data_IF_277108210876
#
_entry.id   IF_277108210876
#
_cell.length_a   1.000
_cell.length_b   1.000
_cell.length_c   1.000
_cell.angle_alpha   90.00
_cell.angle_beta   90.00
_cell.angle_gamma   90.00
#
_symmetry.space_group_name_H-M   'P 1'
#
loop_
_entity.id
_entity.type
_entity.pdbx_description
1 polymer ?
#
# COMPACT_ATOMS: atom_id res chain seq x y z
N UNK A 1 5.86 -14.44 17.77
CA UNK A 1 5.49 -14.65 16.29
C UNK A 1 6.37 -12.78 15.58
N UNK A 2 5.95 -11.82 16.29
CA UNK A 2 6.52 -10.66 16.09
C UNK A 2 8.41 -10.62 15.72
N UNK A 3 8.61 -10.86 16.75
CA UNK A 3 10.33 -11.09 16.83
C UNK A 3 10.88 -11.82 15.73
N UNK A 4 10.38 -12.91 15.29
CA UNK A 4 10.54 -13.87 13.70
C UNK A 4 10.54 -12.68 12.60
N UNK A 5 9.18 -12.30 12.89
CA UNK A 5 8.72 -11.19 11.43
C UNK A 5 10.15 -10.34 11.52
N UNK A 6 10.48 -9.97 12.70
CA UNK A 6 11.42 -8.86 12.00
C UNK A 6 12.80 -9.37 12.03
N UNK A 7 13.10 -10.22 12.41
CA UNK A 7 14.66 -11.11 11.91
C UNK A 7 14.37 -11.44 10.82
N UNK A 8 13.46 -12.10 10.36
CA UNK A 8 13.66 -12.15 8.97
C UNK A 8 13.46 -11.05 8.02
N UNK A 9 12.73 -9.82 8.08
CA UNK A 9 12.73 -8.90 7.07
C UNK A 9 13.91 -7.98 7.04
N UNK A 10 14.37 -8.05 8.57
CA UNK A 10 15.81 -7.56 8.49
C UNK A 10 16.52 -8.15 7.87
N UNK A 11 16.90 -9.28 8.21
CA UNK A 11 17.99 -10.24 7.47
C UNK A 11 18.15 -10.20 6.05
N UNK A 12 16.91 -9.81 5.59
CA UNK A 12 16.83 -9.62 3.84
C UNK A 12 17.11 -8.20 3.45
N UNK A 13 16.58 -7.08 3.85
CA UNK A 13 17.38 -5.93 3.67
C UNK A 13 18.36 -5.77 4.15
N UNK A 14 18.70 -6.33 5.26
CA UNK A 14 20.90 -6.10 5.04
C UNK A 14 21.07 -6.85 4.45
N UNK A 15 20.79 -8.12 4.10
CA UNK A 15 21.11 -9.14 2.85
C UNK A 15 21.12 -8.47 1.70
N UNK A 16 20.54 -7.97 1.23
CA UNK A 16 19.64 -7.01 -0.12
C UNK A 16 21.03 -5.68 -0.19
N UNK A 17 21.08 -5.29 1.06
CA UNK A 17 22.01 -4.21 1.13
C UNK A 17 23.58 -5.01 0.80
N UNK A 18 23.84 -5.31 1.86
CA UNK A 18 25.00 -6.06 1.37
C UNK A 18 25.51 -6.66 0.27
N UNK A 19 24.59 -7.03 -0.68
CA UNK A 19 25.00 -7.53 -2.12
C UNK A 19 25.02 -6.51 -3.38
N UNK A 20 24.03 -5.52 -2.99
CA UNK A 20 23.43 -4.77 -4.03
C UNK A 20 24.54 -3.39 -3.37
N UNK A 21 24.83 -2.78 -2.18
CA UNK A 21 25.33 -1.77 -1.80
C UNK A 21 24.47 -0.26 -1.81
N UNK A 22 25.09 0.44 -2.25
CA UNK A 22 24.44 1.74 -2.66
C UNK A 22 23.50 2.02 -3.93
N UNK A 23 23.87 1.01 -5.03
CA UNK A 23 23.15 1.05 -6.36
C UNK A 23 21.48 0.60 -6.49
N UNK A 24 20.99 -0.17 -5.29
CA UNK A 24 19.86 -0.76 -5.26
C UNK A 24 18.48 0.14 -5.70
N UNK A 25 17.93 -0.50 -6.40
CA UNK A 25 16.84 0.16 -7.00
C UNK A 25 15.99 -0.22 -5.79
N UNK A 26 15.13 0.81 -5.65
CA UNK A 26 13.70 0.75 -4.79
C UNK A 26 13.19 -0.90 -4.89
N UNK A 27 12.76 -1.13 -6.16
CA UNK A 27 12.50 -2.08 -6.52
C UNK A 27 13.43 -3.29 -7.00
N UNK A 28 13.37 -4.26 -5.71
CA UNK A 28 14.62 -5.67 -5.87
C UNK A 28 14.92 -5.90 -7.13
N UNK A 29 13.64 -5.98 -7.04
CA UNK A 29 13.07 -7.18 -8.81
C UNK A 29 13.90 -6.73 -9.73
N UNK A 30 14.19 -4.94 -9.80
CA UNK A 30 15.03 -4.70 -10.97
C UNK A 30 16.35 -4.70 -11.03
N UNK A 31 16.95 -5.00 -9.58
CA UNK A 31 18.57 -4.81 -9.00
C UNK A 31 18.84 -6.30 -9.50
N UNK A 32 17.90 -7.28 -10.40
CA UNK A 32 18.04 -8.54 -10.27
C UNK A 32 19.39 -8.71 -11.60
N UNK A 33 20.25 -9.28 -11.13
CA UNK A 33 21.08 -9.41 -12.67
C UNK A 33 20.85 -10.85 -13.51
N UNK A 34 21.32 -10.87 -14.84
CA UNK A 34 20.97 -11.36 -15.51
C UNK A 34 21.34 -13.17 -15.35
N UNK A 35 20.27 -14.02 -14.57
CA UNK A 35 20.78 -14.93 -14.26
C UNK A 35 19.69 -16.12 -14.23
N UNK A 36 19.80 -17.32 -14.41
CA UNK A 36 18.25 -18.21 -14.97
C UNK A 36 17.51 -18.06 -13.32
N UNK A 37 18.37 -17.71 -12.21
CA UNK A 37 17.64 -18.32 -10.28
C UNK A 37 16.55 -16.62 -10.47
N UNK A 38 17.15 -15.83 -11.45
CA UNK A 38 16.45 -14.06 -11.13
C UNK A 38 15.51 -14.57 -12.26
N UNK A 39 15.65 -14.72 -13.37
CA UNK A 39 14.59 -15.28 -14.11
C UNK A 39 13.43 -15.81 -13.32
N UNK A 40 13.74 -16.99 -13.25
CA UNK A 40 12.57 -17.87 -11.98
C UNK A 40 12.32 -16.82 -11.15
N UNK A 41 12.65 -16.32 -10.22
CA UNK A 41 12.11 -15.63 -9.14
C UNK A 41 11.29 -14.59 -9.59
N UNK A 42 11.83 -13.82 -10.61
CA UNK A 42 10.50 -12.59 -11.46
C UNK A 42 9.52 -13.60 -11.48
N UNK A 43 9.51 -14.31 -12.09
CA UNK A 43 8.33 -15.22 -13.00
C UNK A 43 7.36 -15.50 -11.65
N UNK A 44 8.09 -16.40 -10.91
CA UNK A 44 7.30 -16.67 -9.85
C UNK A 44 6.58 -15.61 -8.71
N UNK A 45 7.32 -14.38 -8.60
CA UNK A 45 6.67 -13.11 -8.19
C UNK A 45 5.54 -12.71 -8.94
N UNK A 46 5.79 -12.25 -10.08
CA UNK A 46 5.18 -12.26 -11.08
C UNK A 46 3.32 -13.17 -10.86
N UNK A 47 3.68 -14.52 -10.87
CA UNK A 47 2.68 -15.57 -10.69
C UNK A 47 1.74 -14.82 -9.43
N UNK A 48 2.60 -15.37 -8.63
CA UNK A 48 2.13 -14.49 -6.78
C UNK A 48 1.38 -13.17 -6.96
N UNK A 49 1.62 -12.68 -7.65
CA UNK A 49 0.97 -10.72 -8.09
C UNK A 49 -0.38 -11.08 -8.30
N UNK A 50 -0.03 -11.84 -9.55
CA UNK A 50 -1.17 -12.16 -10.08
C UNK A 50 -2.68 -13.10 -9.47
N UNK A 51 -1.94 -13.72 -8.54
CA UNK A 51 -3.21 -14.76 -8.08
C UNK A 51 -3.35 -14.31 -6.57
N UNK A 52 -2.49 -13.02 -6.07
CA UNK A 52 -2.53 -12.09 -5.16
C UNK A 52 -3.91 -11.75 -5.29
N UNK A 53 -4.01 -10.87 -6.29
CA UNK A 53 -4.63 -10.28 -7.46
C UNK A 53 -6.43 -10.55 -7.33
N UNK A 54 -6.09 -11.87 -7.86
CA UNK A 54 -7.64 -12.29 -8.11
C UNK A 54 -8.08 -12.71 -6.77
N UNK A 55 -7.39 -13.11 -5.91
CA UNK A 55 -7.86 -13.00 -4.74
C UNK A 55 -8.50 -12.03 -4.06
N UNK A 56 -7.97 -10.95 -4.30
CA UNK A 56 -8.40 -9.45 -3.20
C UNK A 56 -9.42 -9.08 -4.31
N UNK A 57 -9.52 -9.37 -5.22
CA UNK A 57 -10.19 -8.15 -6.01
C UNK A 57 -11.80 -9.03 -5.54
N UNK A 58 -11.82 -10.64 -5.06
CA UNK A 58 -13.55 -10.72 -4.68
C UNK A 58 -14.28 -10.04 -3.94
N UNK A 59 -13.43 -10.28 -2.70
CA UNK A 59 -14.38 -9.32 -1.42
C UNK A 59 -13.99 -7.87 -1.74
N UNK A 60 -13.37 -7.40 -2.40
CA UNK A 60 -13.45 -5.73 -2.81
C UNK A 60 -14.53 -5.62 -3.32
N UNK A 61 -14.75 -6.54 -4.24
CA UNK A 61 -16.00 -6.26 -5.19
C UNK A 61 -17.12 -6.09 -4.61
N UNK A 62 -17.45 -7.48 -3.77
CA UNK A 62 -18.40 -7.83 -2.92
C UNK A 62 -18.70 -6.39 -2.04
N UNK A 63 -17.61 -5.89 -1.37
CA UNK A 63 -17.82 -5.12 0.22
C UNK A 63 -18.01 -3.58 -1.15
N UNK A 64 -17.97 -3.23 -2.31
CA UNK A 64 -18.67 -2.11 -3.23
C UNK A 64 -19.60 -2.43 -3.54
N UNK A 65 -20.22 -3.61 -4.01
CA UNK A 65 -21.67 -3.57 -4.41
C UNK A 65 -22.41 -3.57 -2.75
N UNK A 66 -21.81 -4.02 -1.95
CA UNK A 66 -22.66 -3.64 -0.78
C UNK A 66 -22.70 -2.42 -0.41
N UNK A 67 -21.63 -1.59 -0.09
CA UNK A 67 -22.08 0.14 -0.62
C UNK A 67 -22.68 0.51 -1.08
N UNK A 68 -22.83 0.24 -2.88
CA UNK A 68 -24.04 0.62 -3.38
C UNK A 68 -25.34 -0.13 -3.61
N UNK A 69 -25.40 -0.46 -2.63
CA UNK A 69 -26.90 -1.73 -1.89
C UNK A 69 -27.42 -1.95 -3.42
N UNK A 70 -26.48 -2.69 -3.80
CA UNK A 70 -26.82 -3.25 -5.38
C UNK A 70 -27.45 -4.68 -5.13
N UNK A 71 -28.88 -4.74 -5.43
CA UNK A 71 -29.44 -5.68 -5.10
C UNK A 71 -29.05 -7.46 -5.51
N UNK A 72 -30.00 -8.25 -4.40
CA UNK A 72 -28.73 -9.84 -4.55
C UNK A 72 -29.29 -10.30 -5.69
N UNK A 73 -29.91 -10.11 -6.61
CA UNK A 73 -30.13 -10.83 -8.07
C UNK A 73 -28.79 -10.64 -9.28
N UNK A 74 -28.64 -11.67 -9.76
CA UNK A 74 -27.66 -11.75 -11.12
C UNK A 74 -28.63 -10.73 -12.18
N UNK A 75 -27.53 -9.57 -11.55
CA UNK A 75 -27.90 -8.43 -12.64
C UNK A 75 -26.90 -7.69 -13.51
N UNK A 76 -27.09 -7.28 -14.64
CA UNK A 76 -26.42 -6.36 -15.70
C UNK A 76 -25.60 -5.27 -14.61
N UNK A 77 -26.34 -4.47 -13.24
CA UNK A 77 -25.55 -3.84 -12.65
C UNK A 77 -24.17 -4.19 -11.79
N UNK A 78 -24.21 -5.95 -11.59
CA UNK A 78 -22.92 -6.12 -10.96
C UNK A 78 -21.53 -5.96 -12.04
N UNK A 79 -21.97 -6.80 -12.90
CA UNK A 79 -21.04 -6.58 -14.13
C UNK A 79 -20.30 -5.00 -14.25
N UNK A 80 -21.42 -3.93 -14.51
CA UNK A 80 -20.72 -2.52 -14.43
C UNK A 80 -19.97 -2.29 -13.27
N UNK A 81 -20.39 -2.24 -12.33
CA UNK A 81 -19.41 -2.17 -10.81
C UNK A 81 -17.90 -3.14 -10.92
N UNK A 82 -17.92 -4.07 -11.18
CA UNK A 82 -16.87 -5.28 -11.14
C UNK A 82 -16.24 -4.76 -12.58
N UNK A 83 -16.34 -4.09 -13.60
CA UNK A 83 -15.77 -3.81 -14.54
C UNK A 83 -14.89 -2.69 -14.50
N UNK A 84 -15.86 -1.59 -13.79
CA UNK A 84 -15.57 0.07 -13.36
C UNK A 84 -14.27 -0.05 -12.42
N UNK A 85 -14.83 -0.79 -10.93
CA UNK A 85 -13.60 -1.51 -10.18
C UNK A 85 -12.50 -1.63 -10.72
N UNK A 86 -11.84 -2.72 -12.02
CA UNK A 86 -11.17 -3.12 -12.11
C UNK A 86 -10.87 -1.86 -13.07
N UNK A 87 -11.37 -1.18 -13.82
CA UNK A 87 -10.96 -0.07 -14.82
C UNK A 87 -9.98 0.78 -14.19
N UNK A 88 -10.82 1.38 -13.23
CA UNK A 88 -10.41 2.17 -12.01
C UNK A 88 -9.10 1.79 -11.33
N UNK A 89 -8.72 0.68 -11.33
CA UNK A 89 -7.59 -0.02 -10.38
C UNK A 89 -6.65 0.13 -11.77
N UNK A 90 -6.40 -0.21 -12.51
CA UNK A 90 -5.65 -0.13 -14.06
C UNK A 90 -5.50 1.19 -14.51
N UNK A 91 -6.63 2.02 -14.64
CA UNK A 91 -6.21 3.78 -14.18
C UNK A 91 -5.29 4.09 -13.69
N UNK A 92 -5.59 3.88 -12.02
CA UNK A 92 -4.32 4.50 -10.88
C UNK A 92 -3.06 3.78 -11.08
N UNK A 93 -2.86 2.75 -12.01
CA UNK A 93 -1.64 1.44 -12.23
C UNK A 93 -0.80 1.95 -13.45
N UNK A 94 -1.56 2.87 -14.64
CA UNK A 94 -1.60 3.54 -15.63
C UNK A 94 -0.89 5.23 -15.19
N UNK A 95 -1.18 5.72 -14.02
CA UNK A 95 -1.22 6.87 -13.61
C UNK A 95 0.11 7.36 -13.37
N UNK A 96 0.35 5.85 -12.37
CA UNK A 96 1.51 5.76 -11.34
C UNK A 96 2.74 5.23 -11.98
N UNK A 97 2.94 5.52 -12.32
CA UNK A 97 5.38 5.11 -13.00
C UNK A 97 5.80 4.44 -11.65
N UNK A 98 5.71 4.85 -10.97
CA UNK A 98 6.82 3.74 -9.42
C UNK A 98 5.61 3.29 -8.69
N UNK A 99 5.67 1.88 -8.89
CA UNK A 99 4.60 0.74 -8.07
C UNK A 99 4.66 0.92 -6.14
N UNK A 100 6.16 1.89 -5.98
CA UNK A 100 7.25 1.75 -4.90
C UNK A 100 6.21 3.03 -3.97
N UNK A 101 6.33 3.78 -4.73
CA UNK A 101 5.14 5.16 -4.41
C UNK A 101 3.72 4.94 -3.97
N UNK A 102 3.07 4.46 -4.65
CA UNK A 102 1.91 4.15 -4.78
C UNK A 102 1.83 3.17 -3.38
N UNK A 103 1.93 2.39 -3.38
CA UNK A 103 2.18 1.31 -1.71
C UNK A 103 2.53 2.18 -0.82
N UNK A 104 3.65 2.98 -1.35
CA UNK A 104 3.99 3.62 0.34
C UNK A 104 2.89 4.13 0.59
N UNK A 105 1.78 5.43 -0.07
CA UNK A 105 0.82 6.26 -0.05
C UNK A 105 -0.19 6.05 0.66
N UNK A 106 -0.60 4.32 -0.29
CA UNK A 106 -1.60 3.67 0.20
C UNK A 106 -1.28 3.16 1.42
N UNK A 107 -0.28 2.55 1.76
CA UNK A 107 0.22 2.14 2.96
C UNK A 107 0.05 3.14 4.15
N UNK A 108 0.72 4.06 4.10
CA UNK A 108 0.90 5.26 5.21
C UNK A 108 -1.01 5.90 5.63
N UNK A 109 -1.47 5.52 4.81
CA UNK A 109 -2.98 6.52 5.05
C UNK A 109 -3.59 5.30 5.66
N UNK A 110 -3.87 4.11 4.92
CA UNK A 110 -4.44 2.69 5.10
C UNK A 110 -4.10 2.22 6.50
N UNK A 111 -2.97 1.76 6.59
CA UNK A 111 -2.15 0.36 7.41
C UNK A 111 -1.88 1.81 8.99
N UNK A 112 -1.34 2.89 8.99
CA UNK A 112 -1.53 4.06 10.01
C UNK A 112 -3.09 3.97 11.12
N UNK A 113 -4.25 4.45 9.81
CA UNK A 113 -5.55 4.14 9.91
C UNK A 113 -6.11 3.28 10.57
N UNK A 114 -5.86 2.28 10.32
CA UNK A 114 -6.22 0.74 10.78
C UNK A 114 -5.10 0.48 12.16
N UNK A 115 -3.97 0.58 12.00
CA UNK A 115 -3.44 -0.12 13.32
C UNK A 115 -3.21 0.96 14.50
N UNK A 116 -2.93 2.18 14.39
CA UNK A 116 -2.95 3.32 15.11
C UNK A 116 -4.26 4.09 15.83
N UNK A 117 -5.22 4.04 15.02
CA UNK A 117 -6.13 5.26 14.94
C UNK A 117 -7.56 4.59 15.00
N UNK A 118 -8.14 3.54 14.41
CA UNK A 118 -8.48 2.67 14.55
C UNK A 118 -9.32 1.72 15.92
N UNK A 119 -8.17 1.01 16.20
CA UNK A 119 -8.02 0.23 17.30
C UNK A 119 -8.14 1.68 18.44
N UNK A 120 -7.53 2.12 18.60
CA UNK A 120 -7.51 3.20 19.69
C UNK A 120 -8.90 4.02 20.30
N UNK A 121 -9.32 3.96 18.94
CA UNK A 121 -10.83 5.01 18.96
C UNK A 121 -12.16 4.08 19.40
N UNK A 122 -12.04 2.52 18.93
CA UNK A 122 -12.60 2.37 19.51
C UNK A 122 -12.62 1.58 20.52
N UNK A 123 -11.24 1.29 21.30
CA UNK A 123 -11.36 0.88 22.25
C UNK A 123 -11.44 2.25 23.33
N UNK A 124 -11.54 3.56 23.10
CA UNK A 124 -12.01 4.50 23.85
C UNK A 124 -13.01 4.78 24.45
N UNK A 125 -14.05 3.92 22.83
CA UNK A 125 -15.68 3.98 22.75
C UNK A 125 -15.99 2.89 23.57
N UNK A 126 -15.66 1.74 23.39
CA UNK A 126 -16.15 0.57 24.10
C UNK A 126 -16.23 0.81 25.59
N UNK A 127 -15.04 1.43 26.23
CA UNK A 127 -14.91 1.52 27.31
C UNK A 127 -15.50 2.93 28.07
N UNK A 128 -15.85 3.92 27.39
CA UNK A 128 -16.61 4.97 27.26
C UNK A 128 -18.43 4.40 27.42
N UNK A 129 -18.55 3.63 26.61
CA UNK A 129 -19.66 3.14 26.94
C UNK A 129 -20.62 2.07 28.16
N UNK A 130 -21.78 2.94 28.82
CA UNK A 130 -21.96 2.48 30.01
C UNK A 130 -23.62 1.81 29.80
N UNK A 131 -23.41 0.35 29.99
CA UNK A 131 -24.43 -0.97 29.10
C UNK A 131 -24.74 -1.92 30.53
N UNK A 132 -26.28 -1.52 30.79
CA UNK A 132 -26.59 -2.42 31.85
C UNK A 132 -26.43 -4.57 31.93
N UNK A 133 -25.71 -4.56 30.69
CA UNK A 133 -25.15 -6.07 31.04
C UNK A 133 -23.91 -5.94 30.64
N UNK A 134 -22.70 -4.92 31.05
CA UNK A 134 -21.36 -5.11 30.52
C UNK A 134 -20.73 -4.26 31.69
N UNK A 135 -19.56 -5.01 32.40
CA UNK A 135 -19.07 -4.28 33.67
C UNK A 135 -18.41 -3.14 32.89
N UNK A 136 -18.78 -1.96 34.02
CA UNK A 136 -18.16 -0.78 33.88
C UNK A 136 -16.34 -1.09 33.90
N UNK A 137 -15.92 -0.87 33.02
CA UNK A 137 -14.28 -0.32 32.83
C UNK A 137 -14.13 1.13 32.88
N UNK A 138 -13.85 1.30 33.78
CA UNK A 138 -13.36 2.81 34.29
C UNK A 138 -11.86 2.70 34.14
N UNK A 139 -11.52 3.45 32.74
CA UNK A 139 -10.10 3.60 32.36
C UNK A 139 -9.23 4.64 33.45
N UNK A 140 -8.14 4.12 33.99
CA UNK A 140 -7.13 5.31 34.72
C UNK A 140 -6.73 6.51 33.65
N UNK A 141 -6.61 7.32 34.02
CA UNK A 141 -6.40 8.87 33.28
C UNK A 141 -5.38 8.52 32.34
N UNK A 142 -3.96 7.72 33.47
CA UNK A 142 -3.11 7.17 32.81
C UNK A 142 -3.26 6.34 31.24
N UNK A 143 -4.00 5.80 31.46
CA UNK A 143 -4.38 4.36 30.32
C UNK A 143 -4.92 5.17 28.97
N UNK A 144 -6.27 6.28 29.23
CA UNK A 144 -6.77 7.36 28.19
C UNK A 144 -5.29 7.88 27.66
N UNK A 145 -4.60 8.69 28.86
CA UNK A 145 -3.22 9.43 27.94
C UNK A 145 -2.37 8.70 26.86
N UNK A 146 -2.49 7.84 27.37
CA UNK A 146 -1.26 6.72 26.51
C UNK A 146 -2.01 6.14 25.46
N UNK A 147 -3.23 5.97 25.03
CA UNK A 147 -4.15 5.71 23.69
C UNK A 147 -4.51 7.19 23.22
N UNK A 148 -4.31 8.70 23.22
CA UNK A 148 -4.42 9.20 23.22
C UNK A 148 -3.02 9.68 21.97
N UNK A 149 -1.81 9.85 23.10
CA UNK A 149 -0.46 9.95 22.15
C UNK A 149 -0.23 8.75 21.53
N UNK A 150 -0.63 7.57 21.57
CA UNK A 150 -0.54 6.33 20.17
C UNK A 150 -1.32 7.10 18.69
N UNK A 151 -2.59 7.71 19.22
CA UNK A 151 -2.89 8.09 18.06
C UNK A 151 -2.32 9.50 17.49
N UNK A 152 -1.94 10.10 18.43
CA UNK A 152 -1.38 11.51 17.86
C UNK A 152 -0.15 11.13 17.01
N UNK A 153 1.15 10.33 17.59
CA UNK A 153 2.05 9.45 16.95
C UNK A 153 1.49 8.87 15.43
N UNK A 154 0.99 8.26 15.85
CA UNK A 154 0.19 7.47 14.63
C UNK A 154 0.33 8.48 13.56
N UNK A 155 -0.88 9.83 13.91
CA UNK A 155 -0.63 10.60 12.79
C UNK A 155 -0.07 11.72 12.32
N UNK A 156 0.78 11.82 13.24
CA UNK A 156 2.04 12.89 12.84
C UNK A 156 3.07 11.88 11.95
N UNK A 157 3.21 11.30 12.07
CA UNK A 157 4.31 9.75 11.61
C UNK A 157 3.65 9.69 10.15
N UNK A 158 1.96 9.42 10.04
CA UNK A 158 1.06 9.28 8.78
C UNK A 158 1.34 10.25 7.87
N UNK A 159 0.98 11.73 8.45
CA UNK A 159 0.94 12.61 7.70
C UNK A 159 2.49 13.21 6.56
N UNK A 160 3.54 12.84 8.03
CA UNK A 160 4.55 13.21 7.85
C UNK A 160 4.70 12.14 5.98
N UNK A 161 5.06 10.51 6.45
CA UNK A 161 4.93 10.02 5.22
C UNK A 161 4.45 10.04 4.43
N UNK A 162 3.18 10.83 4.53
CA UNK A 162 2.23 10.97 3.18
C UNK A 162 2.53 12.11 2.50
N UNK A 163 3.09 13.17 3.35
CA UNK A 163 3.79 14.08 2.21
C UNK A 163 5.18 13.63 1.96
N UNK A 164 6.10 13.37 2.26
CA UNK A 164 6.96 12.57 1.92
C UNK A 164 6.83 11.79 0.38
N UNK A 165 5.98 10.71 0.50
CA UNK A 165 5.73 9.78 -0.67
C UNK A 165 4.81 11.03 -1.86
N UNK A 166 3.89 12.04 -1.24
CA UNK A 166 3.45 12.68 -2.57
C UNK A 166 4.40 13.57 -2.61
N UNK A 167 5.87 13.81 -2.23
CA UNK A 167 6.63 14.80 -2.94
C UNK A 167 7.18 14.32 -3.88
N UNK A 168 7.51 12.87 -3.55
CA UNK A 168 8.57 11.84 -4.69
C UNK A 168 7.47 11.51 -6.04
N UNK A 169 5.99 11.98 -6.13
CA UNK A 169 5.46 11.33 -7.09
C UNK A 169 5.58 12.80 -7.97
N UNK A 170 5.38 14.13 -7.30
CA UNK A 170 5.44 15.10 -7.73
C UNK A 170 6.70 15.17 -8.59
N UNK A 171 7.62 15.31 -7.66
CA UNK A 171 8.97 15.48 -8.38
C UNK A 171 9.42 14.71 -9.67
N UNK A 172 9.07 13.07 -9.41
CA UNK A 172 9.03 12.39 -10.96
C UNK A 172 8.41 12.73 -11.31
N UNK A 173 7.12 13.34 -11.72
CA UNK A 173 6.51 14.17 -12.95
C UNK A 173 6.88 15.07 -13.65
N UNK A 174 7.75 15.94 -12.86
CA UNK A 174 8.86 17.39 -13.21
C UNK A 174 10.27 16.19 -14.15
N UNK A 175 11.10 15.38 -13.20
CA UNK A 175 11.70 14.64 -14.38
C UNK A 175 11.20 13.75 -14.94
N UNK A 176 10.08 12.90 -15.12
CA UNK A 176 9.99 12.84 -16.56
C UNK A 176 9.68 13.40 -17.76
N UNK A 177 9.42 15.04 -17.48
CA UNK A 177 8.98 15.84 -18.80
C UNK A 177 10.53 15.89 -19.48
N UNK A 178 11.79 16.07 -18.96
CA UNK A 178 13.23 15.78 -19.58
C UNK A 178 13.47 14.42 -20.14
N UNK A 179 12.89 13.48 -19.73
CA UNK A 179 13.82 12.40 -19.72
C UNK A 179 12.95 11.71 -21.52
N UNK A 180 11.96 12.21 -21.36
CA UNK A 180 10.83 12.11 -22.57
C UNK A 180 11.53 12.48 -23.92
N UNK A 181 11.63 13.96 -23.31
CA UNK A 181 12.73 15.38 -24.49
C UNK A 181 13.98 14.17 -24.81
N UNK A 182 14.86 13.41 -24.25
CA UNK A 182 16.20 12.65 -23.98
C UNK A 182 16.07 11.81 -25.31
N UNK A 183 14.43 10.78 -24.98
CA UNK A 183 14.23 9.60 -25.43
C UNK A 183 14.14 9.86 -26.82
N UNK A 184 13.30 10.74 -27.07
CA UNK A 184 12.70 11.42 -28.80
C UNK A 184 13.67 12.06 -29.31
N UNK A 185 14.82 12.49 -28.69
CA UNK A 185 15.85 12.96 -29.33
C UNK A 185 17.32 11.64 -30.02
N UNK A 186 16.93 11.00 -29.18
CA UNK A 186 17.95 9.51 -29.40
C UNK A 186 17.24 8.37 -30.29
N UNK A 187 15.69 8.95 -30.48
CA UNK A 187 14.90 8.03 -31.74
C UNK A 187 14.87 8.48 -32.77
N UNK A 188 15.09 9.82 -32.57
CA UNK A 188 14.93 10.67 -34.01
C UNK A 188 16.88 11.29 -34.89
N UNK A 189 17.85 10.90 -33.52
CA UNK A 189 19.19 10.30 -34.48
C UNK A 189 19.52 9.41 -34.94
N UNK A 190 18.79 8.54 -34.71
CA UNK A 190 19.15 6.75 -35.14
C UNK A 190 18.06 6.37 -36.86
N UNK A 191 17.44 7.43 -36.66
CA UNK A 191 16.84 7.77 -38.25
C UNK A 191 17.37 8.71 -39.38
N UNK A 192 18.58 9.35 -39.41
CA UNK A 192 19.17 10.30 -39.57
C UNK A 192 20.47 9.62 -40.26
#
# INVERSE_FOLDING_TARGET
>A
MYYFLAVLFGSIVVGGYVVYGHTINPNILMSLGDSWLSYTAIILMAGHLILGFVIIVKPVSEQVESFFNTSHTFGFPRFVVRISLLLAMIGLGEIMPNFINLVALIGCSTVILSTFVLPSIFYLRLCSMQSATWPDRSLSWKSKLYMYMVIFVGLTSGTLAMLTALAEVIDLQSLIRPYYEYFMDSEESTFS
#
